data_IF_265908284971
#
_entry.id   IF_265908284971
#
_cell.length_a   1.000
_cell.length_b   1.000
_cell.length_c   1.000
_cell.angle_alpha   90.00
_cell.angle_beta   90.00
_cell.angle_gamma   90.00
#
_symmetry.space_group_name_H-M   'P 1'
#
loop_
_entity.id
_entity.type
_entity.pdbx_description
1 polymer ?
#
# COMPACT_ATOMS: atom_id res chain seq x y z
N UNK A 1 -5.22 5.36 -1.93
CA UNK A 1 -4.87 6.58 -2.59
C UNK A 1 -5.82 7.94 -2.67
N UNK A 2 -6.77 7.87 -3.17
CA UNK A 2 -7.52 9.15 -2.63
C UNK A 2 -7.67 9.83 -1.52
N UNK A 3 -8.07 9.05 -0.48
CA UNK A 3 -7.47 9.84 0.88
C UNK A 3 -6.40 10.43 1.05
N UNK A 4 -5.13 9.75 0.92
CA UNK A 4 -4.39 10.15 0.98
C UNK A 4 -3.40 11.38 0.32
N UNK A 5 -4.41 11.48 -1.14
CA UNK A 5 -4.46 12.41 -1.76
C UNK A 5 -4.90 14.14 -0.89
N UNK A 6 -5.82 13.90 -0.84
CA UNK A 6 -6.64 14.79 0.05
C UNK A 6 -6.14 15.04 1.29
N UNK A 7 -5.30 14.50 2.22
CA UNK A 7 -4.97 14.25 3.38
C UNK A 7 -3.76 15.89 2.93
N UNK A 8 -2.78 15.14 2.15
CA UNK A 8 -1.72 16.10 1.98
C UNK A 8 -2.09 17.41 1.13
N UNK A 9 -2.98 17.14 0.20
CA UNK A 9 -3.32 18.53 -0.37
C UNK A 9 -3.61 19.73 0.95
N UNK A 10 -4.94 19.32 1.62
CA UNK A 10 -5.58 19.83 2.44
C UNK A 10 -4.08 20.61 3.92
N UNK A 11 -3.58 19.94 3.70
CA UNK A 11 -2.32 20.01 4.79
C UNK A 11 -1.18 21.69 4.64
N UNK A 12 -1.80 21.70 3.05
CA UNK A 12 -1.38 23.26 2.46
C UNK A 12 -0.19 22.83 2.64
N UNK A 13 0.81 21.69 2.70
CA UNK A 13 2.91 21.62 3.22
C UNK A 13 3.00 22.02 1.64
N UNK A 14 4.59 23.07 1.82
CA UNK A 14 5.22 22.83 0.43
C UNK A 14 5.99 21.65 -0.12
N UNK A 15 6.12 20.76 -0.88
CA UNK A 15 6.57 19.27 -1.11
C UNK A 15 8.08 20.09 -1.54
N UNK A 16 8.90 19.20 -1.47
CA UNK A 16 10.49 19.47 -1.80
C UNK A 16 11.23 19.17 -2.96
N UNK A 17 10.36 17.56 -3.08
CA UNK A 17 10.09 16.43 -4.11
C UNK A 17 8.76 16.36 -4.34
N UNK A 18 8.78 15.93 -5.91
CA UNK A 18 7.56 15.53 -6.79
C UNK A 18 7.09 14.65 -6.08
N UNK A 19 5.41 14.36 -5.86
CA UNK A 19 4.64 13.40 -5.41
C UNK A 19 3.66 13.23 -6.86
N UNK A 20 3.50 12.11 -7.08
CA UNK A 20 2.59 11.40 -8.18
C UNK A 20 1.56 10.57 -7.71
N UNK A 21 0.23 11.28 -7.63
CA UNK A 21 -0.75 9.90 -7.66
C UNK A 21 -1.58 9.37 -9.42
N UNK A 22 -1.01 8.24 -8.85
CA UNK A 22 -1.30 7.20 -10.50
C UNK A 22 -2.00 6.65 -10.18
N UNK A 23 -3.53 6.22 -10.54
CA UNK A 23 -4.41 5.41 -11.13
C UNK A 23 -4.38 4.67 -12.35
N UNK A 24 -3.54 3.30 -11.93
CA UNK A 24 -3.60 2.65 -13.33
C UNK A 24 -4.45 1.79 -13.85
N UNK A 25 -4.85 1.74 -15.29
CA UNK A 25 -5.46 0.98 -15.80
C UNK A 25 -5.62 -0.36 -16.45
N UNK A 26 -6.26 -1.03 -16.69
CA UNK A 26 -5.63 -2.34 -16.89
C UNK A 26 -4.76 -3.19 -16.29
N UNK A 27 -5.05 -3.09 -15.17
CA UNK A 27 -4.02 -4.20 -14.13
C UNK A 27 -4.18 -5.47 -14.37
N UNK A 28 -5.55 -5.53 -14.45
CA UNK A 28 -6.47 -7.07 -14.68
C UNK A 28 -5.73 -7.85 -15.55
N UNK A 29 -5.30 -7.40 -16.65
CA UNK A 29 -4.87 -7.39 -18.69
C UNK A 29 -3.48 -7.49 -18.40
N UNK A 30 -2.87 -7.40 -16.90
CA UNK A 30 -0.88 -8.13 -16.99
C UNK A 30 -0.41 -6.66 -17.10
N UNK A 31 -0.87 -5.78 -15.98
CA UNK A 31 -0.10 -4.27 -15.56
C UNK A 31 -0.41 -3.46 -16.43
N UNK A 32 -0.91 -3.71 -17.61
CA UNK A 32 -0.86 -2.78 -18.94
C UNK A 32 -0.59 -1.25 -18.81
N UNK A 33 -1.34 -0.81 -17.57
CA UNK A 33 -1.22 1.02 -17.50
C UNK A 33 -0.23 1.09 -16.66
N UNK A 34 0.60 0.75 -15.75
CA UNK A 34 1.69 0.70 -15.20
C UNK A 34 2.60 0.25 -15.99
N UNK A 35 2.71 -0.49 -16.86
CA UNK A 35 3.67 -0.77 -17.73
C UNK A 35 3.94 0.30 -18.85
N UNK A 36 2.38 0.76 -19.30
CA UNK A 36 3.38 1.89 -19.86
C UNK A 36 3.19 3.45 -19.64
N UNK A 37 2.78 3.95 -18.35
CA UNK A 37 3.65 4.94 -17.40
C UNK A 37 4.56 4.45 -17.31
N UNK A 38 5.09 3.85 -16.74
CA UNK A 38 6.65 3.39 -16.73
C UNK A 38 7.73 3.27 -17.72
N UNK A 39 7.14 3.00 -18.94
CA UNK A 39 8.30 2.49 -20.00
C UNK A 39 7.96 3.87 -21.10
N UNK A 40 6.97 4.47 -21.08
CA UNK A 40 6.40 5.63 -21.71
C UNK A 40 6.26 6.85 -21.21
N UNK A 41 5.80 6.67 -19.79
CA UNK A 41 6.36 8.22 -19.35
C UNK A 41 7.22 9.06 -18.35
N UNK A 42 7.27 7.58 -17.08
CA UNK A 42 8.16 7.90 -16.05
C UNK A 42 9.75 7.78 -16.47
N UNK A 43 10.14 6.75 -16.90
CA UNK A 43 11.37 6.25 -17.54
C UNK A 43 11.72 7.72 -18.53
N UNK A 44 11.24 7.85 -19.46
CA UNK A 44 11.35 8.80 -20.69
C UNK A 44 11.72 10.44 -20.48
N UNK A 45 10.45 10.64 -19.72
CA UNK A 45 10.40 12.13 -19.86
C UNK A 45 10.62 12.85 -18.41
N UNK A 46 10.13 11.92 -17.43
CA UNK A 46 11.18 12.54 -16.10
C UNK A 46 12.35 11.94 -15.25
N UNK A 47 12.35 10.47 -15.72
CA UNK A 47 13.74 9.85 -15.04
C UNK A 47 15.14 10.47 -16.34
N UNK A 48 15.01 9.97 -17.88
CA UNK A 48 15.90 10.57 -18.53
C UNK A 48 16.01 12.10 -18.79
N UNK A 49 14.44 12.60 -19.20
CA UNK A 49 14.42 14.25 -19.96
C UNK A 49 14.56 14.81 -18.98
N UNK A 50 14.07 14.82 -17.83
CA UNK A 50 13.90 15.96 -16.77
C UNK A 50 15.18 15.48 -15.80
N UNK A 51 15.55 14.49 -15.71
CA UNK A 51 16.81 14.07 -15.20
C UNK A 51 16.48 14.32 -13.55
N UNK A 52 15.55 13.75 -13.03
CA UNK A 52 14.64 13.03 -12.04
C UNK A 52 15.47 12.25 -11.51
N UNK A 53 15.62 12.11 -10.31
CA UNK A 53 15.84 10.65 -9.40
C UNK A 53 14.55 10.13 -8.86
N UNK A 54 14.44 8.83 -9.38
CA UNK A 54 13.15 8.19 -8.38
C UNK A 54 13.51 7.86 -7.03
N UNK A 55 12.92 8.52 -6.01
CA UNK A 55 13.01 7.94 -4.84
C UNK A 55 12.29 6.61 -4.48
N UNK A 56 10.92 6.33 -5.34
CA UNK A 56 10.29 4.89 -4.96
C UNK A 56 8.74 4.80 -4.93
N UNK A 57 8.24 3.96 -5.57
CA UNK A 57 6.39 3.98 -5.44
C UNK A 57 6.47 2.89 -4.28
N UNK A 58 4.92 3.66 -3.99
CA UNK A 58 4.39 2.81 -2.69
C UNK A 58 2.56 2.18 -3.55
N UNK A 59 2.85 1.20 -3.98
CA UNK A 59 1.45 0.56 -4.95
C UNK A 59 0.47 -0.16 -3.77
N UNK A 60 -1.01 0.11 -4.27
CA UNK A 60 -1.88 0.55 -3.44
C UNK A 60 -3.30 -1.08 -4.13
N UNK A 61 -3.19 -2.63 -3.66
CA UNK A 61 -4.37 -3.57 -4.26
C UNK A 61 -4.49 -4.02 -3.28
N UNK A 62 -5.64 -4.11 -3.00
CA UNK A 62 -6.83 -4.38 -1.84
C UNK A 62 -6.51 -4.41 -0.79
N UNK A 63 -6.69 -3.06 0.24
CA UNK A 63 -6.65 -3.08 1.32
C UNK A 63 -7.43 -2.92 2.34
N UNK A 64 -8.89 -3.11 1.74
CA UNK A 64 -10.08 -2.94 2.96
C UNK A 64 -10.33 -4.24 3.60
N UNK A 65 -9.75 -5.83 3.33
CA UNK A 65 -10.41 -7.26 3.94
C UNK A 65 -9.62 -7.77 4.59
N UNK A 66 -9.45 -6.70 5.87
CA UNK A 66 -9.01 -6.86 7.28
C UNK A 66 -10.21 -7.93 7.97
N UNK A 67 -9.43 -9.15 8.45
CA UNK A 67 -10.13 -10.14 8.95
C UNK A 67 -9.71 -10.67 10.32
N UNK A 68 -9.92 -10.32 11.36
CA UNK A 68 -9.18 -11.25 12.55
C UNK A 68 -10.07 -12.62 12.81
N UNK A 69 -10.71 -12.74 12.61
CA UNK A 69 -11.47 -14.55 12.56
C UNK A 69 -10.29 -15.44 12.94
N UNK A 70 -10.18 -16.99 13.05
CA UNK A 70 -9.83 -17.80 12.69
C UNK A 70 -9.59 -18.17 11.41
N UNK A 71 -8.63 -19.23 10.89
CA UNK A 71 -8.70 -19.49 9.85
C UNK A 71 -9.68 -19.17 8.30
N UNK A 72 -9.12 -17.57 8.28
CA UNK A 72 -9.93 -16.75 7.68
C UNK A 72 -8.03 -16.22 6.46
N UNK A 73 -6.72 -16.42 6.94
CA UNK A 73 -5.79 -16.09 5.95
C UNK A 73 -5.62 -17.58 4.91
N UNK A 74 -6.16 -18.00 3.89
CA UNK A 74 -4.73 -18.77 3.34
C UNK A 74 -3.31 -18.29 3.01
N UNK A 75 -2.59 -19.42 2.65
CA UNK A 75 -1.25 -19.01 2.64
C UNK A 75 -0.41 -19.34 1.08
N UNK A 76 -0.40 -19.50 0.32
CA UNK A 76 -0.28 -20.09 -0.96
C UNK A 76 1.54 -21.17 -0.41
N UNK A 77 1.67 -21.80 -1.68
CA UNK A 77 3.08 -23.07 -0.84
C UNK A 77 4.11 -21.93 -1.44
N UNK A 78 4.05 -21.12 -2.09
CA UNK A 78 5.20 -19.90 -2.31
C UNK A 78 5.65 -19.43 -1.50
N UNK A 79 4.33 -18.77 -0.25
CA UNK A 79 4.81 -18.00 1.04
C UNK A 79 5.38 -18.95 2.18
N UNK A 80 5.05 -19.97 1.97
CA UNK A 80 6.20 -20.80 2.79
C UNK A 80 7.46 -21.62 2.50
N UNK A 81 7.69 -21.45 0.95
CA UNK A 81 8.88 -21.61 0.91
C UNK A 81 9.59 -20.26 0.66
N UNK A 82 9.23 -19.12 0.24
CA UNK A 82 9.97 -17.62 0.12
C UNK A 82 10.15 -17.29 1.27
N UNK A 83 9.17 -17.27 2.63
CA UNK A 83 8.96 -16.42 3.65
C UNK A 83 8.46 -17.34 5.19
N UNK A 84 9.22 -18.25 5.21
CA UNK A 84 9.20 -19.19 6.34
C UNK A 84 8.41 -19.22 7.88
N UNK A 85 9.11 -17.85 7.65
CA UNK A 85 9.22 -17.17 9.15
C UNK A 85 7.90 -16.35 9.36
N UNK A 86 7.04 -15.82 8.22
CA UNK A 86 6.09 -15.02 7.99
C UNK A 86 5.42 -16.33 7.76
N UNK A 87 5.04 -17.38 7.05
CA UNK A 87 4.39 -18.81 7.59
C UNK A 87 4.25 -18.84 8.77
N UNK A 88 4.88 -19.58 9.78
CA UNK A 88 5.02 -19.86 11.01
C UNK A 88 4.60 -18.75 12.04
N UNK A 89 4.22 -17.76 11.46
CA UNK A 89 3.71 -16.45 12.14
C UNK A 89 2.39 -16.81 12.18
N UNK A 90 1.64 -16.52 10.55
CA UNK A 90 0.55 -16.60 10.56
C UNK A 90 -0.52 -18.38 11.38
N UNK A 91 0.48 -19.25 11.02
CA UNK A 91 -0.37 -20.28 11.12
C UNK A 91 -0.51 -20.39 13.05
N UNK A 92 0.64 -20.00 13.80
CA UNK A 92 0.48 -19.49 15.20
C UNK A 92 -0.42 -18.81 15.57
N UNK A 93 -0.94 -17.63 14.70
CA UNK A 93 -1.66 -16.77 15.00
C UNK A 93 -3.37 -17.10 14.65
N UNK A 94 -3.48 -18.83 14.87
CA UNK A 94 -4.40 -19.14 14.33
C UNK A 94 -5.56 -18.63 12.74
N UNK A 95 -4.29 -18.62 11.59
CA UNK A 95 -4.33 -17.98 10.76
C UNK A 95 -5.45 -16.88 10.02
N UNK A 96 -5.03 -15.66 11.18
CA UNK A 96 -5.88 -14.38 10.90
C UNK A 96 -5.45 -13.58 10.10
N UNK A 97 -6.34 -13.11 9.29
CA UNK A 97 -5.75 -12.04 8.17
C UNK A 97 -5.96 -10.24 9.19
N UNK A 98 -5.22 -10.57 9.87
CA UNK A 98 -5.65 -9.50 11.15
C UNK A 98 -4.66 -8.27 10.31
N UNK A 99 -3.61 -8.48 9.33
CA UNK A 99 -2.84 -7.76 9.08
C UNK A 99 -2.61 -6.76 7.48
N UNK A 100 -1.47 -6.06 7.37
CA UNK A 100 -1.39 -5.34 6.45
C UNK A 100 -0.22 -6.29 5.63
N UNK A 101 -0.20 -7.28 4.16
CA UNK A 101 0.96 -7.16 3.68
C UNK A 101 1.86 -6.08 3.05
N UNK A 102 2.96 -5.95 2.99
CA UNK A 102 3.57 -4.96 2.43
C UNK A 102 4.95 -5.80 1.63
N UNK A 103 4.64 -6.23 0.51
CA UNK A 103 5.86 -6.80 -0.32
C UNK A 103 7.03 -5.98 -0.99
N UNK A 104 8.27 -6.30 -0.35
CA UNK A 104 9.43 -5.60 -1.21
C UNK A 104 10.46 -6.51 -1.74
N UNK A 105 11.63 -5.79 -2.14
CA UNK A 105 12.80 -6.73 -2.38
C UNK A 105 13.27 -6.55 -1.49
N UNK A 106 14.21 -7.52 -0.76
CA UNK A 106 14.99 -7.56 -0.03
C UNK A 106 16.12 -6.57 -0.46
N UNK A 107 16.57 -5.88 0.67
CA UNK A 107 17.66 -4.74 0.80
C UNK A 107 17.42 -3.67 0.03
N UNK A 108 16.79 -4.03 -1.51
CA UNK A 108 16.51 -3.05 -2.03
C UNK A 108 15.33 -1.92 -1.50
N UNK A 109 14.60 -2.33 -1.80
CA UNK A 109 13.38 -1.35 -1.18
C UNK A 109 13.63 -0.77 0.10
N UNK A 110 14.67 -1.07 1.23
CA UNK A 110 14.44 -1.20 2.53
C UNK A 110 14.29 0.54 2.62
N UNK A 111 14.52 1.26 2.30
CA UNK A 111 14.40 2.86 2.18
C UNK A 111 12.94 3.13 2.50
N UNK A 112 12.40 2.50 1.61
CA UNK A 112 10.65 2.81 1.74
C UNK A 112 10.01 1.44 2.34
N UNK A 113 10.38 0.68 2.62
CA UNK A 113 9.52 -0.11 3.67
C UNK A 113 10.10 -0.01 5.39
N UNK A 114 11.25 0.29 5.50
CA UNK A 114 11.42 0.96 6.78
C UNK A 114 10.79 2.24 7.36
N UNK A 115 10.62 3.05 6.42
CA UNK A 115 9.55 4.81 6.52
C UNK A 115 8.65 4.06 6.70
N UNK A 116 7.61 3.20 6.05
CA UNK A 116 6.28 3.11 6.23
C UNK A 116 5.73 1.94 7.77
N UNK A 117 7.20 1.09 7.73
CA UNK A 117 6.68 0.43 9.39
C UNK A 117 7.27 1.34 10.43
N UNK A 118 8.18 2.30 10.23
CA UNK A 118 8.28 3.59 11.42
C UNK A 118 7.17 4.06 12.14
N UNK A 119 6.30 5.11 10.25
CA UNK A 119 5.19 5.77 10.49
C UNK A 119 3.95 4.81 11.12
N UNK A 120 4.12 3.51 10.63
CA UNK A 120 3.15 2.84 11.17
C UNK A 120 2.90 2.55 12.45
N UNK A 121 3.73 1.75 12.84
CA UNK A 121 4.53 1.58 14.82
C UNK A 121 4.22 3.13 15.59
N UNK A 122 4.45 4.56 14.56
CA UNK A 122 4.41 6.05 15.56
C UNK A 122 2.75 6.23 15.57
N UNK A 123 2.12 5.35 14.96
CA UNK A 123 0.63 5.66 14.88
C UNK A 123 0.13 4.70 15.71
N UNK A 124 0.63 4.05 16.51
CA UNK A 124 0.11 2.84 17.64
C UNK A 124 -0.86 1.99 16.89
N UNK A 125 -1.77 1.29 17.50
CA UNK A 125 -3.02 0.35 17.45
C UNK A 125 -2.82 -0.53 17.22
N UNK A 126 -2.01 -1.64 18.12
CA UNK A 126 -1.70 -2.66 17.57
C UNK A 126 -2.51 -4.12 17.07
N UNK A 127 -3.78 -3.56 17.16
CA UNK A 127 -4.48 -4.79 16.81
C UNK A 127 -4.48 -4.52 15.20
N UNK A 128 -4.07 -3.66 14.37
CA UNK A 128 -3.99 -3.46 12.76
C UNK A 128 -2.22 -3.94 13.01
N UNK A 129 -1.96 -5.14 12.20
CA UNK A 129 -0.23 -5.28 12.41
C UNK A 129 -0.43 -5.15 10.52
N UNK A 130 1.58 -5.16 10.44
CA UNK A 130 1.87 -4.47 9.55
C UNK A 130 3.27 -5.92 9.29
N UNK A 131 3.23 -6.10 8.23
CA UNK A 131 4.35 -7.04 7.95
C UNK A 131 5.14 -7.40 6.88
N UNK A 132 6.68 -6.79 7.02
CA UNK A 132 7.11 -6.23 5.04
C UNK A 132 7.59 -8.09 5.06
N UNK A 133 6.98 -8.34 3.92
CA UNK A 133 7.12 -9.61 3.02
C UNK A 133 8.66 -8.89 1.93
N UNK A 134 9.79 -9.43 2.59
CA UNK A 134 10.78 -8.92 1.68
C UNK A 134 11.38 -10.56 1.41
N UNK A 135 11.30 -10.49 -0.34
CA UNK A 135 11.27 -11.35 -1.12
C UNK A 135 12.60 -11.29 -1.58
N UNK A 136 13.17 -12.65 -2.03
CA UNK A 136 14.34 -12.13 -2.43
C UNK A 136 14.44 -12.41 -3.82
N UNK A 137 14.79 -11.42 -4.50
CA UNK A 137 14.38 -10.65 -5.65
C UNK A 137 15.04 -9.67 -5.87
N UNK A 138 15.72 -10.06 -7.37
CA UNK A 138 16.92 -8.91 -7.86
C UNK A 138 16.48 -7.49 -7.98
N UNK A 139 17.57 -7.48 -8.83
CA UNK A 139 17.36 -5.99 -9.73
C UNK A 139 17.54 -6.08 -11.14
N UNK A 140 17.54 -7.64 -11.75
CA UNK A 140 17.00 -7.73 -12.72
C UNK A 140 15.91 -9.16 -13.17
N UNK A 141 15.66 -8.57 -14.41
CA UNK A 141 14.52 -10.12 -14.63
C UNK A 141 15.35 -11.67 -14.20
N UNK A 142 14.73 -12.14 -13.53
CA UNK A 142 15.06 -13.74 -12.77
C UNK A 142 14.82 -14.55 -13.83
N UNK A 143 15.65 -15.79 -13.86
CA UNK A 143 15.19 -16.99 -14.77
C UNK A 143 13.56 -17.37 -13.90
N UNK A 144 13.24 -17.97 -15.18
CA UNK A 144 11.88 -18.28 -14.75
C UNK A 144 11.72 -19.57 -13.72
N UNK A 145 12.37 -20.13 -12.92
CA UNK A 145 12.20 -20.97 -11.99
C UNK A 145 12.26 -20.23 -11.02
N UNK A 146 12.46 -19.26 -10.91
CA UNK A 146 12.24 -17.93 -9.72
C UNK A 146 11.29 -17.44 -9.80
N UNK A 147 11.26 -17.01 -10.95
CA UNK A 147 9.36 -16.10 -10.76
C UNK A 147 8.48 -17.42 -10.57
N UNK A 148 8.62 -18.68 -10.81
CA UNK A 148 7.48 -19.94 -10.25
C UNK A 148 7.59 -19.64 -9.21
N UNK A 149 8.55 -19.13 -8.20
CA UNK A 149 8.73 -19.80 -6.58
C UNK A 149 7.98 -18.31 -6.57
N UNK A 150 8.02 -17.23 -6.93
CA UNK A 150 7.76 -15.68 -6.36
C UNK A 150 6.23 -15.28 -7.11
N UNK A 151 5.58 -16.44 -7.78
CA UNK A 151 4.11 -15.68 -8.55
C UNK A 151 3.59 -15.13 -8.07
N UNK A 152 3.13 -15.36 -6.90
CA UNK A 152 1.74 -14.39 -5.54
C UNK A 152 2.86 -13.41 -5.29
N UNK A 153 3.98 -12.82 -5.53
CA UNK A 153 4.73 -11.95 -4.86
C UNK A 153 4.91 -10.39 -5.90
N UNK A 154 4.47 -10.96 -6.84
CA UNK A 154 4.91 -10.26 -8.93
C UNK A 154 3.33 -9.83 -9.25
N UNK A 155 1.83 -10.20 -8.71
CA UNK A 155 0.51 -10.52 -8.77
C UNK A 155 -0.02 -8.93 -9.10
N UNK A 156 0.65 -7.70 -9.11
CA UNK A 156 0.19 -6.28 -8.60
C UNK A 156 1.64 -5.14 -9.51
N UNK A 157 1.23 -3.89 -9.49
CA UNK A 157 1.67 -2.99 -10.65
C UNK A 157 3.33 -2.98 -10.01
N UNK A 158 3.28 -3.58 -8.73
CA UNK A 158 4.80 -3.06 -8.53
C UNK A 158 6.49 -3.57 -9.41
N UNK A 159 5.74 -4.99 -10.01
CA UNK A 159 6.16 -5.80 -10.75
C UNK A 159 6.67 -4.94 -11.86
N UNK A 160 5.75 -4.24 -12.73
CA UNK A 160 6.38 -3.07 -13.37
C UNK A 160 7.52 -2.38 -13.25
N UNK A 161 7.98 -1.75 -11.91
CA UNK A 161 8.78 -1.33 -11.59
C UNK A 161 9.80 -2.02 -11.12
N UNK A 162 9.99 -2.94 -11.11
CA UNK A 162 11.01 -3.71 -10.99
C UNK A 162 11.61 -4.22 -12.12
N UNK A 163 10.96 -4.53 -13.12
CA UNK A 163 11.06 -5.49 -14.23
C UNK A 163 10.87 -4.78 -15.57
N UNK A 164 11.05 -3.35 -15.73
CA UNK A 164 10.23 -2.86 -17.00
C UNK A 164 10.71 -3.48 -18.53
N UNK A 165 10.06 -2.69 -19.29
CA UNK A 165 11.34 -3.56 -20.56
C UNK A 165 12.41 -2.81 -20.98
N UNK A 166 12.07 -1.40 -20.59
CA UNK A 166 13.21 0.00 -20.86
C UNK A 166 14.88 -0.19 -20.37
N UNK A 167 14.99 -2.08 -20.32
CA UNK A 167 16.69 -2.58 -19.61
C UNK A 167 17.77 -1.94 -21.13
N UNK A 168 17.29 -1.55 -22.00
CA UNK A 168 18.28 -1.59 -23.13
C UNK A 168 18.49 0.26 -23.09
N UNK A 169 17.77 0.77 -22.38
CA UNK A 169 18.27 2.60 -22.30
C UNK A 169 17.94 2.97 -21.19
N UNK A 170 17.47 2.29 -20.10
CA UNK A 170 17.58 2.61 -18.66
C UNK A 170 17.72 1.29 -17.97
N UNK A 171 19.08 0.47 -17.52
CA UNK A 171 19.29 -0.75 -17.34
C UNK A 171 18.85 -0.74 -15.53
N UNK A 172 18.95 0.34 -14.84
CA UNK A 172 18.14 0.27 -13.52
C UNK A 172 16.80 0.36 -13.11
N UNK A 173 16.92 -0.85 -12.27
CA UNK A 173 15.51 -1.10 -11.59
C UNK A 173 15.29 0.06 -11.16
N UNK A 174 13.47 -0.04 -10.70
CA UNK A 174 12.85 0.96 -9.85
C UNK A 174 12.21 0.64 -8.68
N UNK A 175 12.53 1.38 -7.54
CA UNK A 175 12.28 1.20 -5.65
C UNK A 175 10.75 1.15 -6.07
N UNK A 176 9.99 0.03 -5.32
CA UNK A 176 8.60 -0.17 -5.43
C UNK A 176 8.36 -0.96 -4.05
N UNK A 177 6.95 -0.86 -3.40
CA UNK A 177 6.75 -1.66 -2.53
C UNK A 177 4.91 -1.88 -2.93
N UNK A 178 4.72 -3.04 -2.98
CA UNK A 178 3.26 -3.63 -2.68
C UNK A 178 2.75 -3.38 -1.65
N UNK A 179 1.67 -2.22 -0.95
CA UNK A 179 0.96 -2.99 -0.06
C UNK A 179 -0.56 -3.20 -0.19
N UNK A 180 -0.64 -4.55 0.25
CA UNK A 180 -1.79 -5.52 0.17
C UNK A 180 -2.54 -6.13 1.38
N UNK A 181 -4.10 -6.71 1.43
CA UNK A 181 -4.52 -7.38 2.32
C UNK A 181 -4.66 -8.63 2.06
N UNK A 182 -3.89 -9.16 0.71
CA UNK A 182 -3.65 -10.46 0.35
C UNK A 182 -5.05 -10.96 -0.10
N UNK A 183 -6.19 -9.96 -0.54
CA UNK A 183 -7.17 -10.47 -1.56
C UNK A 183 -7.66 -12.18 -1.66
N UNK A 184 -7.30 -12.47 -3.25
CA UNK A 184 -7.97 -13.78 -3.10
C UNK A 184 -7.59 -15.20 -2.01
N UNK A 185 -6.92 -14.88 -1.09
CA UNK A 185 -6.22 -15.60 0.09
C UNK A 185 -6.80 -15.22 1.04
N UNK A 186 -7.90 -14.31 1.22
CA UNK A 186 -8.72 -13.70 2.73
C UNK A 186 -10.09 -13.83 2.93
N UNK A 187 -10.39 -14.48 3.64
CA UNK A 187 -12.10 -14.08 3.78
C UNK A 187 -12.93 -14.68 2.85
N UNK A 188 -13.64 -13.55 3.26
CA UNK A 188 -14.95 -13.85 1.54
C UNK A 188 -14.11 -13.70 -0.06
N UNK A 189 -13.00 -12.76 0.04
CA UNK A 189 -12.18 -12.46 -0.99
C UNK A 189 -11.74 -14.00 -1.79
N UNK A 190 -11.79 -15.14 -0.98
CA UNK A 190 -11.90 -16.31 -1.45
C UNK A 190 -12.51 -16.79 -2.20
N UNK A 191 -13.55 -16.65 -2.08
CA UNK A 191 -14.77 -16.80 -3.29
C UNK A 191 -15.25 -15.43 -4.09
N UNK A 192 -14.96 -14.46 -3.78
CA UNK A 192 -15.71 -13.15 -4.25
C UNK A 192 -14.48 -12.36 -5.23
N UNK A 193 -13.24 -12.48 -5.05
CA UNK A 193 -12.29 -12.03 -6.02
C UNK A 193 -12.32 -12.28 -7.37
N UNK A 194 -12.40 -10.61 -7.98
CA UNK A 194 -12.70 -11.10 -9.48
C UNK A 194 -14.31 -11.49 -10.28
N UNK A 195 -15.33 -11.64 -9.01
CA UNK A 195 -16.49 -12.02 -9.16
C UNK A 195 -17.54 -10.99 -8.58
N UNK A 196 -18.70 -11.14 -8.91
CA UNK A 196 -19.74 -10.30 -8.99
C UNK A 196 -20.11 -9.67 -7.22
N UNK A 197 -19.59 -10.83 -6.59
CA UNK A 197 -19.74 -10.53 -5.11
C UNK A 197 -18.48 -9.52 -4.14
N UNK A 198 -17.62 -9.25 -5.03
CA UNK A 198 -16.83 -8.29 -4.73
C UNK A 198 -17.24 -6.99 -4.77
N UNK A 199 -17.86 -6.36 -3.84
CA UNK A 199 -18.57 -5.35 -3.91
C UNK A 199 -18.72 -4.58 -2.22
N UNK A 200 -19.27 -3.45 -2.14
CA UNK A 200 -19.29 -2.54 -1.20
C UNK A 200 -19.55 -3.37 0.39
N UNK A 201 -20.54 -4.22 -0.16
CA UNK A 201 -21.61 -5.22 1.10
C UNK A 201 -20.55 -5.91 1.80
N UNK A 202 -19.12 -5.83 1.87
CA UNK A 202 -18.24 -6.61 2.36
C UNK A 202 -17.22 -5.90 3.26
N UNK A 203 -17.71 -4.49 2.99
CA UNK A 203 -17.26 -3.21 3.94
C UNK A 203 -17.85 -3.36 5.28
N UNK A 204 -17.02 -3.36 6.92
CA UNK A 204 -17.41 -3.23 7.75
C UNK A 204 -16.72 -1.65 8.39
N UNK A 205 -17.19 -1.25 9.49
CA UNK A 205 -16.36 0.48 10.29
C UNK A 205 -15.18 -0.16 10.59
N UNK A 206 -15.17 -1.44 10.85
CA UNK A 206 -13.54 -2.09 11.42
C UNK A 206 -12.66 -1.96 10.16
N UNK A 207 -12.99 -3.02 9.12
CA UNK A 207 -12.24 -2.61 7.71
C UNK A 207 -11.90 -1.21 7.48
N UNK A 208 -12.95 -0.64 7.36
CA UNK A 208 -12.75 1.28 6.83
C UNK A 208 -11.00 1.58 8.03
N UNK A 209 -11.31 1.42 9.67
CA UNK A 209 -10.50 1.75 10.48
C UNK A 209 -8.91 0.70 10.00
N UNK A 210 -9.29 -0.10 9.32
CA UNK A 210 -7.74 -0.62 8.90
C UNK A 210 -7.56 0.14 7.75
N UNK A 211 -8.12 0.47 6.65
CA UNK A 211 -8.13 1.15 5.48
C UNK A 211 -7.47 2.51 5.82
N UNK A 212 -8.07 2.52 6.70
CA UNK A 212 -7.48 4.55 7.43
C UNK A 212 -6.00 4.69 7.70
N UNK A 213 -5.99 3.55 9.02
CA UNK A 213 -4.34 2.96 9.40
C UNK A 213 -3.12 3.46 8.34
N UNK A 214 -4.05 2.21 7.02
CA UNK A 214 -3.06 2.37 6.00
C UNK A 214 -2.80 3.66 4.84
N UNK A 215 -3.79 4.83 5.16
CA UNK A 215 -4.11 6.10 4.27
C UNK A 215 -3.00 6.78 5.39
N UNK A 216 -3.32 6.77 6.69
CA UNK A 216 -2.02 7.29 7.70
C UNK A 216 -0.96 7.25 7.65
N UNK A 217 -0.64 6.00 7.70
CA UNK A 217 0.89 5.47 7.71
C UNK A 217 1.51 6.10 6.69
N UNK A 218 0.78 6.16 5.31
CA UNK A 218 1.30 6.50 4.19
C UNK A 218 1.46 8.10 4.38
N UNK A 219 0.47 8.35 4.16
CA UNK A 219 0.63 10.06 4.67
C UNK A 219 1.61 10.55 5.49
N UNK A 220 1.89 9.98 6.32
CA UNK A 220 3.25 10.06 6.85
C UNK A 220 4.48 9.89 6.15
N UNK A 221 4.51 9.04 6.01
CA UNK A 221 5.44 8.17 4.91
C UNK A 221 5.84 8.93 3.79
N UNK A 222 4.82 9.81 2.96
CA UNK A 222 4.88 10.67 1.65
C UNK A 222 5.31 12.01 2.31
N UNK A 223 4.84 12.80 3.42
CA UNK A 223 5.32 14.09 3.92
C UNK A 223 6.94 13.63 4.56
N UNK A 224 6.83 12.92 4.88
CA UNK A 224 8.90 12.68 5.22
C UNK A 224 9.54 12.36 4.12
N UNK A 225 9.21 11.19 3.08
CA UNK A 225 9.90 11.34 1.90
C UNK A 225 9.77 12.70 0.88
N UNK A 226 8.90 13.55 0.80
CA UNK A 226 8.43 14.47 0.12
C UNK A 226 9.63 15.72 0.61
N UNK A 227 9.99 15.30 1.71
CA UNK A 227 10.75 16.73 3.10
C UNK A 227 10.02 17.83 2.85
N UNK A 228 8.10 17.13 3.08
CA UNK A 228 7.53 18.45 3.18
C UNK A 228 7.63 19.42 4.13
N UNK A 229 7.45 20.66 4.23
CA UNK A 229 7.78 21.76 4.93
C UNK A 229 6.65 23.21 4.81
N UNK A 230 5.86 23.14 6.14
CA UNK A 230 4.72 23.83 6.21
C UNK A 230 5.10 25.61 6.28
N UNK A 231 4.26 26.41 5.80
CA UNK A 231 4.39 27.71 5.96
C UNK A 231 3.30 27.93 7.42
N UNK A 232 4.29 28.13 8.61
CA UNK A 232 3.89 27.68 10.11
C UNK A 232 2.95 27.17 10.63
N UNK A 233 2.27 26.57 11.11
CA UNK A 233 2.26 26.34 12.40
C UNK A 233 1.80 24.63 12.53
N UNK A 234 2.37 23.86 14.10
CA UNK A 234 2.18 22.49 14.04
C UNK A 234 0.91 21.77 13.42
N UNK A 235 1.82 20.76 12.57
CA UNK A 235 1.04 19.43 12.79
C UNK A 235 0.89 19.14 13.91
N UNK A 236 0.30 19.46 15.17
CA UNK A 236 -0.54 18.91 15.89
C UNK A 236 -1.78 19.56 16.09
N UNK A 237 -2.68 19.32 15.76
CA UNK A 237 -4.11 20.67 16.09
C UNK A 237 -4.93 19.67 15.37
N UNK A 238 -4.85 19.01 14.14
CA UNK A 238 -6.47 18.74 13.37
C UNK A 238 -6.92 18.18 13.45
N UNK A 239 -6.83 16.64 14.16
CA UNK A 239 -7.61 15.46 14.68
C UNK A 239 -8.73 16.37 16.13
N UNK A 240 -8.35 17.14 17.02
CA UNK A 240 -9.14 17.79 18.21
C UNK A 240 -10.24 18.38 17.40
N UNK A 241 -9.92 19.32 16.32
CA UNK A 241 -10.95 20.09 15.84
C UNK A 241 -12.23 19.37 14.89
N UNK A 242 -11.62 18.49 13.86
CA UNK A 242 -12.20 17.56 13.43
C UNK A 242 -13.40 16.64 14.07
N UNK A 243 -12.58 15.99 15.50
CA UNK A 243 -13.59 15.33 16.47
C UNK A 243 -14.89 16.01 17.41
N UNK A 244 -13.77 17.37 17.37
CA UNK A 244 -15.43 18.32 18.24
C UNK A 244 -16.40 18.65 16.80
N UNK A 245 -15.88 18.86 15.87
CA UNK A 245 -16.73 19.05 14.61
C UNK A 245 -17.93 17.83 14.33
N UNK A 246 -17.48 16.71 14.38
CA UNK A 246 -18.12 15.23 14.14
C UNK A 246 -19.25 15.05 15.35
N UNK A 247 -18.73 15.67 16.99
CA UNK A 247 -19.50 15.18 17.74
C UNK A 247 -20.62 16.41 17.81
N UNK A 248 -20.33 18.05 17.46
CA UNK A 248 -21.43 19.19 17.19
C UNK A 248 -22.57 18.80 16.61
N UNK A 249 -21.82 18.24 15.02
CA UNK A 249 -22.92 17.48 14.55
C UNK A 249 -23.96 16.32 14.81
N UNK A 250 -23.42 15.48 15.28
CA UNK A 250 -24.20 14.14 16.06
C UNK A 250 -24.82 14.79 17.16
N UNK A 251 -24.75 15.49 17.69
CA UNK A 251 -25.88 16.26 18.69
C UNK A 251 -27.01 17.30 18.35
N UNK A 252 -26.20 18.05 17.72
CA UNK A 252 -27.12 18.97 16.89
C UNK A 252 -28.15 18.14 15.84
N UNK A 253 -28.04 17.14 15.32
CA UNK A 253 -28.74 16.24 14.59
C UNK A 253 -29.70 15.38 15.09
N UNK A 254 -29.12 14.86 16.62
CA UNK A 254 -30.19 14.64 18.01
C UNK A 254 -30.92 15.24 18.37
N UNK A 255 -30.90 16.75 18.34
CA UNK A 255 -31.76 17.55 19.16
C UNK A 255 -32.77 17.99 18.36
N UNK A 256 -32.60 18.14 16.73
CA UNK A 256 -33.30 17.82 15.59
C UNK A 256 -34.64 16.95 15.85
N UNK A 257 -34.69 16.62 16.35
CA UNK A 257 -35.17 15.03 16.43
C UNK A 257 -36.30 14.67 17.80
N UNK A 258 -36.69 15.76 18.31
CA UNK A 258 -37.08 16.08 19.32
C UNK A 258 -38.04 17.32 19.44
N UNK A 259 -37.62 18.32 18.51
CA UNK A 259 -39.34 19.46 18.10
C UNK A 259 -39.90 18.86 17.12
#
# INVERSE_FOLDING_TARGET
MLEVARAITEARCRLNHTLMFVAFDHEENGAMGSNFFVDHYLIPDELKRARARFQGAFILDGIMNYNDIPNTQDLPMDYAESLPGFQYFVNNTGNRGNFLAMISRNEMDNHLSRKLMDAWQDLGNHQYKLFNLAVDMGNTIPDVSVIQKHLNFLNSDHATFWYHNSSSHFPDSLNAVLLTDTGPFRGKMKECYHSKCDDLTVITPEKLQFAKKTADALTATLVELTSATGAGRQIQASWIIVALHALVLFYAAKLLRYV
#
